data_IF_689955970997
#
_entry.id   IF_689955970997
#
_cell.length_a   1.000
_cell.length_b   1.000
_cell.length_c   1.000
_cell.angle_alpha   90.00
_cell.angle_beta   90.00
_cell.angle_gamma   90.00
#
_symmetry.space_group_name_H-M   'P 1'
#
loop_
_entity.id
_entity.type
_entity.pdbx_description
1 polymer ?
#
# COMPACT_ATOMS: atom_id res chain seq x y z
N UNK A 1 4.83 -28.26 -18.57
CA UNK A 1 5.03 -27.21 -17.95
C UNK A 1 6.56 -27.59 -17.42
N UNK A 2 7.68 -28.15 -17.81
CA UNK A 2 8.66 -28.23 -16.91
C UNK A 2 9.81 -26.88 -16.87
N UNK A 3 9.25 -26.50 -15.54
CA UNK A 3 9.89 -25.65 -14.54
C UNK A 3 11.20 -26.49 -13.61
N UNK A 4 12.10 -25.65 -13.34
CA UNK A 4 13.33 -26.80 -12.68
C UNK A 4 12.32 -26.45 -11.47
N UNK A 5 12.88 -27.43 -10.28
CA UNK A 5 12.32 -27.76 -9.00
C UNK A 5 12.61 -26.80 -7.78
N UNK A 6 14.07 -26.12 -8.37
CA UNK A 6 14.65 -24.97 -7.37
C UNK A 6 13.42 -23.86 -7.91
N UNK A 7 13.04 -23.88 -8.93
CA UNK A 7 12.41 -22.58 -9.21
C UNK A 7 11.21 -22.46 -8.75
N UNK A 8 10.33 -23.89 -8.50
CA UNK A 8 9.00 -24.15 -7.90
C UNK A 8 9.29 -23.66 -5.90
N UNK A 9 10.75 -24.08 -5.92
CA UNK A 9 10.72 -24.24 -4.05
C UNK A 9 12.41 -23.20 -3.49
N UNK A 10 12.41 -22.23 -4.29
CA UNK A 10 13.03 -21.10 -3.74
C UNK A 10 12.61 -20.22 -2.89
N UNK A 11 11.73 -20.64 -1.83
CA UNK A 11 10.52 -20.14 -0.81
C UNK A 11 11.68 -19.51 0.60
N UNK A 12 12.88 -19.05 0.34
CA UNK A 12 13.12 -18.01 0.98
C UNK A 12 12.40 -16.78 1.07
N UNK A 13 11.18 -16.58 2.37
CA UNK A 13 10.53 -15.12 2.32
C UNK A 13 11.55 -14.16 2.58
N UNK A 14 12.06 -13.25 1.39
CA UNK A 14 12.55 -11.93 1.16
C UNK A 14 12.29 -11.02 2.39
N UNK A 15 12.74 -10.22 3.45
CA UNK A 15 12.26 -9.04 3.91
C UNK A 15 11.09 -8.76 3.23
N UNK A 16 10.21 -7.96 3.72
CA UNK A 16 8.97 -7.57 3.32
C UNK A 16 9.84 -5.93 3.05
N UNK A 17 10.79 -5.43 3.48
CA UNK A 17 11.82 -4.35 2.80
C UNK A 17 12.81 -4.71 1.44
N UNK A 18 13.09 -5.83 1.48
CA UNK A 18 13.53 -6.47 0.29
C UNK A 18 12.48 -6.65 -0.97
N UNK A 19 11.25 -7.26 -0.74
CA UNK A 19 10.07 -7.39 -1.46
C UNK A 19 9.45 -6.10 -1.89
N UNK A 20 9.96 -4.62 -1.10
CA UNK A 20 9.23 -3.07 -1.55
C UNK A 20 10.38 -2.71 -2.83
N UNK A 21 11.86 -3.28 -2.52
CA UNK A 21 12.73 -2.85 -3.03
C UNK A 21 12.82 -3.09 -4.29
N UNK A 22 12.83 -4.76 -4.52
CA UNK A 22 12.77 -5.02 -6.06
C UNK A 22 11.86 -4.91 -6.87
N UNK A 23 10.01 -3.90 -6.58
CA UNK A 23 9.41 -3.74 -6.70
C UNK A 23 9.61 -2.25 -7.38
N UNK A 24 9.82 -1.55 -6.42
CA UNK A 24 10.55 -0.43 -6.77
C UNK A 24 11.72 0.00 -8.03
N UNK A 25 12.56 -0.99 -7.88
CA UNK A 25 13.55 -1.53 -9.21
C UNK A 25 13.18 -1.66 -10.08
N UNK A 26 12.08 -2.47 -10.04
CA UNK A 26 10.82 -3.22 -11.66
C UNK A 26 10.40 -1.69 -12.27
N UNK A 27 9.91 -0.72 -11.36
CA UNK A 27 9.08 0.31 -11.97
C UNK A 27 10.37 0.97 -12.26
N UNK A 28 11.59 1.47 -12.12
CA UNK A 28 12.26 2.69 -12.12
C UNK A 28 12.56 1.63 -13.44
N UNK A 29 13.51 -0.03 -13.24
CA UNK A 29 13.98 0.03 -15.26
C UNK A 29 12.53 0.05 -16.45
N UNK A 30 10.80 -0.11 -15.78
CA UNK A 30 9.65 0.05 -16.64
C UNK A 30 9.72 1.66 -17.13
N UNK A 31 9.99 2.14 -16.91
CA UNK A 31 9.98 3.82 -16.53
C UNK A 31 11.10 4.05 -17.74
N UNK A 32 12.42 3.61 -17.61
CA UNK A 32 13.43 3.88 -18.28
C UNK A 32 13.12 3.24 -20.10
N UNK A 33 12.11 1.90 -19.81
CA UNK A 33 11.99 1.14 -21.01
C UNK A 33 11.03 2.54 -21.92
N UNK A 34 10.45 3.02 -20.94
CA UNK A 34 9.32 4.26 -21.38
C UNK A 34 9.84 5.32 -22.17
N UNK A 35 11.17 5.65 -21.54
CA UNK A 35 12.04 6.97 -21.91
C UNK A 35 12.57 6.29 -23.25
N UNK A 36 13.54 5.26 -23.17
CA UNK A 36 14.01 4.79 -24.10
C UNK A 36 13.18 4.20 -25.27
N UNK A 37 12.12 4.56 -25.46
CA UNK A 37 11.07 4.25 -26.67
C UNK A 37 11.16 2.31 -27.01
N UNK A 38 11.34 1.94 -26.19
CA UNK A 38 11.34 0.61 -26.39
C UNK A 38 9.42 -0.33 -26.24
N UNK A 39 9.41 -0.48 -27.74
CA UNK A 39 8.01 -0.59 -28.06
C UNK A 39 7.33 -2.20 -27.60
N UNK A 40 8.27 -2.78 -27.87
CA UNK A 40 8.57 -4.47 -27.83
C UNK A 40 8.43 -4.85 -26.28
N UNK A 41 8.31 -3.95 -25.28
CA UNK A 41 7.52 -4.29 -24.24
C UNK A 41 6.29 -4.10 -23.70
N UNK A 42 5.95 -5.02 -23.34
CA UNK A 42 4.21 -4.79 -23.07
C UNK A 42 4.06 -4.97 -21.66
N UNK A 43 4.47 -5.96 -20.59
CA UNK A 43 4.48 -6.15 -19.37
C UNK A 43 5.29 -7.05 -18.64
N UNK A 44 5.60 -6.59 -17.19
CA UNK A 44 6.29 -6.62 -16.14
C UNK A 44 5.45 -7.43 -15.07
N UNK A 45 6.10 -8.68 -14.87
CA UNK A 45 5.74 -9.94 -13.79
C UNK A 45 6.42 -9.88 -12.69
N UNK A 46 6.01 -9.45 -11.24
CA UNK A 46 6.93 -9.56 -10.32
C UNK A 46 7.41 -10.99 -9.52
N UNK A 47 8.06 -11.07 -9.39
CA UNK A 47 8.12 -12.59 -8.30
C UNK A 47 7.90 -14.04 -9.49
N UNK A 48 8.10 -13.86 -10.08
CA UNK A 48 7.79 -14.82 -11.17
C UNK A 48 9.10 -15.86 -11.17
N UNK A 49 10.24 -15.70 -12.64
CA UNK A 49 11.11 -16.83 -13.08
C UNK A 49 12.27 -16.37 -12.04
N UNK A 50 11.84 -15.12 -12.02
CA UNK A 50 12.76 -14.31 -11.15
C UNK A 50 12.39 -13.08 -10.41
N UNK A 51 13.75 -12.11 -9.57
CA UNK A 51 12.42 -11.21 -9.00
C UNK A 51 11.35 -10.46 -9.51
N UNK A 52 12.44 -9.93 -11.07
CA UNK A 52 10.72 -9.57 -11.94
C UNK A 52 11.22 -9.98 -13.31
N UNK A 53 10.30 -9.80 -14.54
CA UNK A 53 11.03 -10.50 -15.81
C UNK A 53 9.93 -9.37 -16.77
N UNK A 54 10.52 -8.92 -17.93
CA UNK A 54 10.09 -8.29 -18.57
C UNK A 54 9.57 -8.91 -19.61
N UNK A 55 8.18 -8.63 -20.17
CA UNK A 55 7.46 -9.30 -21.48
C UNK A 55 7.25 -8.81 -22.86
N UNK A 56 7.53 -9.37 -23.58
CA UNK A 56 6.40 -8.45 -24.68
C UNK A 56 5.06 -9.43 -25.01
N UNK A 57 4.77 -8.63 -25.93
CA UNK A 57 3.13 -8.88 -26.49
C UNK A 57 2.65 -10.63 -26.57
N UNK A 58 3.74 -11.36 -27.24
CA UNK A 58 3.78 -12.41 -27.61
C UNK A 58 4.12 -13.38 -26.62
N UNK A 59 4.52 -12.78 -25.04
CA UNK A 59 4.89 -13.51 -24.55
C UNK A 59 6.47 -14.04 -24.18
N UNK A 60 7.20 -13.76 -25.14
CA UNK A 60 8.40 -13.80 -24.70
C UNK A 60 9.26 -12.76 -23.98
N UNK A 61 10.36 -13.74 -22.53
CA UNK A 61 10.82 -12.75 -22.08
C UNK A 61 12.10 -11.48 -23.01
N UNK A 62 11.82 -10.54 -22.97
CA UNK A 62 12.58 -9.26 -23.28
C UNK A 62 14.20 -9.54 -22.22
N UNK A 63 13.63 -9.50 -20.91
CA UNK A 63 14.79 -9.50 -20.14
C UNK A 63 14.47 -9.84 -18.50
N UNK A 64 14.92 -11.05 -18.07
CA UNK A 64 14.74 -11.18 -16.52
C UNK A 64 16.03 -10.04 -15.59
N UNK A 65 15.35 -10.34 -14.49
CA UNK A 65 16.12 -9.44 -13.83
C UNK A 65 16.39 -10.15 -12.06
N UNK A 66 17.25 -9.94 -11.74
CA UNK A 66 17.29 -10.52 -10.23
C UNK A 66 18.13 -9.40 -9.38
N UNK A 67 17.25 -8.86 -8.09
CA UNK A 67 17.82 -8.19 -7.31
C UNK A 67 18.33 -8.78 -6.12
N UNK A 68 19.09 -8.15 -5.80
CA UNK A 68 19.43 -8.48 -4.43
C UNK A 68 19.91 -6.96 -3.45
N UNK A 69 19.12 -6.91 -2.24
CA UNK A 69 19.20 -6.24 -1.11
C UNK A 69 19.92 -6.41 0.12
N UNK A 70 21.32 -6.33 -0.55
CA UNK A 70 22.24 -7.09 0.66
C UNK A 70 23.16 -6.47 1.21
N UNK A 71 23.73 -6.28 2.22
CA UNK A 71 24.60 -5.17 2.97
C UNK A 71 26.29 -5.49 2.86
N UNK A 72 26.50 -7.07 1.76
CA UNK A 72 27.57 -7.20 1.27
C UNK A 72 28.13 -6.35 0.38
N UNK A 73 29.27 -5.92 0.68
CA UNK A 73 30.10 -5.57 -0.90
C UNK A 73 30.92 -6.10 -1.32
N UNK A 74 31.17 -7.33 -1.30
CA UNK A 74 32.23 -8.04 -1.70
C UNK A 74 31.38 -9.53 -2.60
N UNK A 75 31.67 -9.26 -4.13
CA UNK A 75 30.82 -10.12 -5.06
C UNK A 75 30.83 -11.94 -4.65
N UNK A 76 31.61 -12.04 -4.00
CA UNK A 76 31.57 -13.64 -3.57
C UNK A 76 30.08 -13.81 -2.90
N UNK A 77 29.67 -12.88 -1.86
CA UNK A 77 28.76 -13.08 -1.32
C UNK A 77 27.46 -13.08 -2.49
N UNK A 78 27.67 -12.82 -3.48
CA UNK A 78 26.59 -12.72 -4.80
C UNK A 78 26.68 -14.22 -5.55
N UNK A 79 27.80 -14.96 -5.80
CA UNK A 79 27.71 -15.79 -6.50
C UNK A 79 26.61 -17.08 -6.63
N UNK A 80 26.12 -17.32 -5.45
CA UNK A 80 25.33 -18.42 -5.59
C UNK A 80 23.51 -17.47 -6.16
N UNK A 81 23.54 -16.06 -6.02
CA UNK A 81 22.21 -15.70 -6.75
C UNK A 81 23.11 -15.10 -8.25
N UNK A 82 24.11 -15.18 -8.80
CA UNK A 82 24.51 -14.42 -10.00
C UNK A 82 24.67 -15.81 -11.08
N UNK A 83 24.95 -17.24 -10.64
CA UNK A 83 25.08 -18.45 -10.65
C UNK A 83 23.11 -19.09 -10.95
N UNK A 84 22.68 -18.47 -10.35
CA UNK A 84 21.01 -19.02 -10.04
C UNK A 84 20.24 -17.86 -11.20
N UNK A 85 20.63 -16.82 -11.48
CA UNK A 85 19.88 -15.86 -12.63
C UNK A 85 20.43 -16.32 -13.82
N UNK A 86 21.70 -17.04 -14.45
CA UNK A 86 22.30 -17.90 -15.43
C UNK A 86 21.59 -18.88 -15.75
N UNK A 87 21.03 -19.62 -14.80
CA UNK A 87 20.48 -20.80 -15.24
C UNK A 87 19.13 -21.11 -15.25
N UNK A 88 17.89 -20.02 -15.31
CA UNK A 88 16.75 -19.59 -15.16
C UNK A 88 16.63 -20.16 -16.67
N UNK A 89 15.74 -21.11 -17.24
CA UNK A 89 15.24 -21.47 -18.58
C UNK A 89 14.03 -21.25 -18.13
N UNK A 90 12.97 -21.61 -19.47
CA UNK A 90 11.88 -21.42 -19.96
C UNK A 90 11.67 -21.45 -21.42
N UNK A 91 10.36 -22.08 -21.89
CA UNK A 91 10.28 -21.98 -23.65
C UNK A 91 9.97 -20.68 -24.12
N UNK A 92 9.88 -20.29 -23.25
CA UNK A 92 9.99 -18.53 -23.63
C UNK A 92 10.70 -17.70 -23.60
N UNK A 93 12.01 -18.06 -23.27
CA UNK A 93 13.20 -17.64 -22.45
C UNK A 93 14.16 -18.14 -24.47
N UNK A 94 14.99 -16.90 -24.99
CA UNK A 94 15.88 -17.40 -26.47
C UNK A 94 17.00 -16.86 -25.91
N UNK A 95 18.12 -17.02 -26.76
CA UNK A 95 19.37 -16.17 -26.91
C UNK A 95 19.55 -15.04 -26.79
N UNK A 96 18.27 -13.96 -27.08
CA UNK A 96 18.21 -12.15 -26.80
C UNK A 96 17.51 -12.22 -25.81
N UNK A 97 17.03 -13.25 -25.13
CA UNK A 97 16.44 -12.60 -23.70
C UNK A 97 17.64 -11.78 -22.80
N UNK A 98 17.91 -11.13 -22.28
CA UNK A 98 18.59 -10.13 -21.86
C UNK A 98 18.64 -10.73 -20.12
N UNK A 99 19.57 -10.90 -19.58
CA UNK A 99 19.95 -11.03 -18.02
C UNK A 99 20.63 -9.86 -17.08
N UNK A 100 19.55 -9.31 -16.37
CA UNK A 100 20.29 -7.68 -15.83
C UNK A 100 20.19 -8.84 -13.72
N UNK A 101 21.14 -8.39 -13.16
CA UNK A 101 21.84 -8.32 -11.91
C UNK A 101 21.67 -7.18 -11.26
N UNK A 102 20.92 -6.74 -10.50
CA UNK A 102 20.69 -5.59 -9.40
C UNK A 102 21.31 -5.61 -7.87
N UNK A 103 22.24 -4.45 -7.63
CA UNK A 103 22.59 -5.26 -6.10
C UNK A 103 22.80 -3.45 -5.67
N UNK A 104 22.45 -3.93 -4.41
CA UNK A 104 22.27 -2.59 -3.48
C UNK A 104 23.28 -1.99 -3.08
N UNK A 105 24.48 -2.38 -3.02
CA UNK A 105 25.61 -2.09 -3.00
C UNK A 105 27.15 -1.79 -4.00
N UNK A 106 27.66 -1.03 -3.63
CA UNK A 106 28.88 -1.24 -4.58
C UNK A 106 29.63 -2.46 -4.51
N UNK A 107 30.30 -2.41 -5.42
CA UNK A 107 31.40 -4.03 -5.12
C UNK A 107 32.28 -3.74 -6.08
N UNK A 108 33.27 -4.41 -5.18
CA UNK A 108 35.11 -4.79 -6.03
C UNK A 108 34.85 -5.18 -7.46
N UNK A 109 34.08 -5.99 -7.96
CA UNK A 109 33.94 -6.50 -9.30
C UNK A 109 32.18 -6.23 -9.66
N UNK A 110 32.11 -5.64 -10.95
CA UNK A 110 31.01 -5.68 -11.64
C UNK A 110 30.88 -6.72 -13.15
N UNK A 111 32.11 -7.15 -13.16
CA UNK A 111 32.63 -7.95 -14.31
C UNK A 111 31.19 -9.15 -15.00
N UNK A 112 30.60 -9.04 -16.13
CA UNK A 112 29.63 -9.90 -16.80
C UNK A 112 29.55 -11.42 -16.17
N UNK A 113 29.01 -12.08 -15.81
CA UNK A 113 29.06 -13.56 -15.72
C UNK A 113 28.78 -14.17 -16.65
N UNK A 114 28.97 -15.52 -17.55
CA UNK A 114 28.92 -16.26 -18.37
C UNK A 114 29.14 -17.79 -17.74
N UNK A 115 27.96 -18.35 -17.79
CA UNK A 115 28.05 -20.27 -17.13
C UNK A 115 28.94 -20.56 -18.08
N UNK A 116 29.61 -21.84 -17.41
CA UNK A 116 30.44 -22.42 -18.92
C UNK A 116 29.84 -23.20 -19.75
N UNK A 117 28.42 -23.79 -19.40
CA UNK A 117 27.65 -24.67 -20.58
C UNK A 117 26.71 -24.11 -20.89
N UNK A 118 26.32 -22.82 -20.38
CA UNK A 118 25.07 -22.23 -21.85
C UNK A 118 25.68 -20.86 -22.03
N UNK A 119 25.85 -20.94 -23.31
CA UNK A 119 26.36 -19.99 -24.31
C UNK A 119 25.65 -18.13 -24.41
N UNK A 120 24.10 -19.06 -23.66
CA UNK A 120 23.27 -17.58 -24.13
C UNK A 120 22.74 -17.14 -22.66
N UNK A 121 23.21 -17.76 -21.34
CA UNK A 121 23.55 -17.00 -20.05
C UNK A 121 24.59 -16.25 -19.25
N UNK A 122 24.63 -15.54 -20.29
CA UNK A 122 25.37 -14.38 -19.66
C UNK A 122 24.43 -13.22 -18.70
N UNK A 123 25.34 -13.13 -18.03
CA UNK A 123 24.34 -12.43 -16.45
C UNK A 123 25.20 -11.10 -16.51
N UNK A 124 24.60 -9.51 -17.05
CA UNK A 124 25.65 -8.50 -16.54
C UNK A 124 24.51 -7.63 -15.61
N UNK A 125 25.52 -7.16 -14.87
CA UNK A 125 25.30 -5.95 -13.77
C UNK A 125 24.56 -4.67 -14.19
N UNK A 126 23.77 -4.16 -14.33
CA UNK A 126 22.78 -3.21 -13.93
C UNK A 126 23.26 -2.24 -14.09
N UNK A 127 23.47 -1.04 -14.93
CA UNK A 127 23.73 -0.16 -14.87
C UNK A 127 22.85 1.06 -14.96
N UNK A 128 22.74 2.10 -14.04
CA UNK A 128 21.86 3.08 -13.86
C UNK A 128 22.37 4.01 -14.42
N UNK A 129 21.14 5.23 -14.43
CA UNK A 129 21.66 6.31 -15.83
C UNK A 129 22.93 7.62 -15.00
N UNK A 130 22.64 7.46 -13.67
CA UNK A 130 23.92 7.97 -13.32
C UNK A 130 25.10 7.08 -13.15
N UNK A 131 25.21 5.92 -14.21
CA UNK A 131 26.48 5.45 -14.66
C UNK A 131 27.42 4.53 -13.58
N UNK A 132 25.95 4.51 -12.18
CA UNK A 132 26.35 3.15 -11.16
C UNK A 132 26.18 2.31 -11.52
N UNK A 133 26.58 0.88 -11.29
CA UNK A 133 26.34 -0.39 -11.17
C UNK A 133 25.85 -0.45 -10.22
N UNK A 134 25.01 0.02 -9.23
CA UNK A 134 24.31 -0.18 -8.14
C UNK A 134 23.27 0.79 -7.74
N UNK A 135 22.68 0.62 -6.83
CA UNK A 135 21.13 1.67 -6.49
C UNK A 135 21.22 1.05 -4.99
N UNK A 136 21.31 2.28 -4.32
CA UNK A 136 21.26 1.97 -2.46
C UNK A 136 20.03 2.12 -2.31
N UNK A 137 19.13 1.52 -1.33
CA UNK A 137 18.30 1.04 -0.74
C UNK A 137 17.89 2.70 -0.02
N UNK A 138 18.55 3.75 0.04
CA UNK A 138 18.34 5.20 0.64
C UNK A 138 18.22 5.70 -0.44
N UNK A 139 18.50 5.28 -1.86
CA UNK A 139 18.39 6.19 -2.84
C UNK A 139 17.85 5.83 -3.82
N UNK A 140 16.98 4.84 -3.81
CA UNK A 140 15.97 3.93 -4.73
C UNK A 140 14.39 5.36 -5.00
N UNK A 141 14.55 5.55 -4.12
CA UNK A 141 13.17 6.70 -3.52
C UNK A 141 13.79 8.20 -5.12
N UNK A 142 14.39 8.11 -4.35
CA UNK A 142 15.69 9.56 -5.05
C UNK A 142 15.55 9.48 -6.82
N UNK A 143 15.82 8.18 -7.03
CA UNK A 143 16.11 7.74 -8.05
C UNK A 143 14.66 7.99 -9.22
N UNK A 144 13.83 6.78 -8.33
CA UNK A 144 12.39 6.77 -9.41
C UNK A 144 12.11 8.18 -9.34
N UNK A 145 12.33 9.43 -8.55
CA UNK A 145 11.63 10.69 -8.48
C UNK A 145 12.01 11.50 -9.79
N UNK A 146 13.24 10.87 -9.90
CA UNK A 146 14.67 11.54 -10.96
C UNK A 146 13.53 10.47 -12.28
N UNK A 147 13.69 9.56 -12.44
CA UNK A 147 12.73 8.77 -13.50
C UNK A 147 11.56 9.66 -14.02
N UNK A 148 10.88 9.38 -12.88
CA UNK A 148 9.79 10.07 -13.50
C UNK A 148 9.77 11.36 -13.77
N UNK A 149 10.70 12.21 -12.98
CA UNK A 149 10.61 13.80 -13.95
C UNK A 149 11.20 13.78 -14.74
N UNK A 150 12.51 12.85 -15.53
CA UNK A 150 13.01 12.74 -16.82
C UNK A 150 11.93 12.04 -17.88
N UNK A 151 10.98 11.42 -17.59
CA UNK A 151 9.86 10.72 -18.01
C UNK A 151 8.93 12.12 -18.70
N UNK A 152 8.65 12.74 -17.20
CA UNK A 152 7.64 13.95 -17.43
C UNK A 152 7.91 14.81 -18.33
N UNK A 153 9.51 15.30 -18.16
CA UNK A 153 9.90 16.55 -18.93
C UNK A 153 9.83 15.63 -21.09
N UNK A 154 10.52 14.68 -20.86
CA UNK A 154 11.04 14.28 -22.52
C UNK A 154 9.35 14.34 -22.68
N UNK A 155 8.12 13.51 -22.22
CA UNK A 155 6.90 14.18 -22.60
C UNK A 155 6.08 15.29 -22.67
N UNK A 156 6.57 16.35 -21.97
CA UNK A 156 6.63 17.87 -21.89
C UNK A 156 5.15 17.84 -21.08
N UNK A 157 5.22 17.03 -20.02
CA UNK A 157 4.07 16.93 -19.19
C UNK A 157 4.91 17.94 -17.82
N UNK A 158 3.46 18.19 -16.74
CA UNK A 158 3.64 19.08 -15.75
C UNK A 158 4.61 17.93 -14.94
N UNK A 159 5.68 19.04 -14.44
CA UNK A 159 6.69 18.29 -14.13
C UNK A 159 6.93 19.19 -12.26
N UNK A 160 5.83 19.72 -11.50
CA UNK A 160 6.00 19.95 -10.06
C UNK A 160 6.72 18.62 -9.52
N UNK A 161 7.17 19.00 -8.17
CA UNK A 161 7.36 17.84 -7.00
C UNK A 161 5.85 17.65 -6.47
N UNK A 162 5.03 17.77 -6.38
CA UNK A 162 3.35 17.26 -6.22
C UNK A 162 3.14 16.29 -7.40
N UNK A 163 3.20 16.86 -8.29
CA UNK A 163 3.05 16.04 -8.99
C UNK A 163 3.84 14.48 -9.69
N UNK A 164 5.57 15.19 -9.51
CA UNK A 164 6.16 13.64 -8.85
C UNK A 164 5.25 12.67 -8.11
N UNK A 165 5.39 13.20 -7.07
CA UNK A 165 5.25 12.55 -5.64
C UNK A 165 3.25 11.48 -6.19
N UNK A 166 2.77 12.52 -6.72
CA UNK A 166 1.26 12.01 -7.38
C UNK A 166 1.54 10.43 -8.29
N UNK A 167 2.16 10.75 -9.12
CA UNK A 167 2.37 9.86 -10.25
C UNK A 167 3.05 8.53 -9.55
N UNK A 168 4.14 8.62 -8.65
CA UNK A 168 4.69 7.67 -7.56
C UNK A 168 3.91 6.67 -6.91
N UNK A 169 2.68 8.26 -6.69
CA UNK A 169 1.70 7.14 -5.34
C UNK A 169 0.41 6.74 -6.46
N UNK A 170 0.37 6.99 -7.40
CA UNK A 170 -0.47 5.77 -8.75
C UNK A 170 0.53 5.00 -9.21
N UNK A 171 1.79 4.67 -9.09
CA UNK A 171 2.61 3.20 -9.73
C UNK A 171 2.57 2.38 -8.65
N UNK A 172 3.26 3.01 -7.00
CA UNK A 172 3.23 1.95 -6.18
C UNK A 172 1.69 1.57 -5.74
N UNK A 173 0.60 2.18 -5.80
CA UNK A 173 -0.35 1.87 -5.57
C UNK A 173 -0.86 0.47 -6.76
N UNK A 174 -0.68 0.85 -8.33
CA UNK A 174 -0.64 -0.32 -8.80
C UNK A 174 0.40 -1.45 -8.56
N UNK A 175 1.24 -1.37 -8.40
CA UNK A 175 2.59 -2.41 -7.76
C UNK A 175 1.72 -3.36 -6.65
N UNK A 176 1.41 -2.47 -5.22
CA UNK A 176 0.77 -3.15 -4.12
C UNK A 176 -0.38 -4.12 -4.50
N UNK A 177 -1.21 -3.46 -5.15
CA UNK A 177 -2.29 -4.01 -5.68
C UNK A 177 -2.28 -5.24 -6.43
N UNK A 178 -1.36 -5.69 -7.10
CA UNK A 178 -1.24 -6.63 -7.69
C UNK A 178 -0.49 -7.85 -7.09
N UNK A 179 0.87 -7.22 -5.85
CA UNK A 179 1.39 -7.92 -5.17
C UNK A 179 0.58 -8.43 -3.82
N UNK A 180 -0.36 -8.10 -3.54
CA UNK A 180 -1.41 -8.20 -2.31
C UNK A 180 -2.28 -9.46 -3.52
N UNK A 181 -2.89 -8.74 -4.40
CA UNK A 181 -3.28 -10.08 -5.10
C UNK A 181 -2.77 -11.12 -5.32
N UNK A 182 -1.46 -11.55 -5.75
CA UNK A 182 -1.11 -12.79 -5.56
C UNK A 182 -0.72 -13.53 -4.25
N UNK A 183 -0.21 -12.55 -3.08
CA UNK A 183 0.04 -12.75 -2.07
C UNK A 183 -1.33 -13.43 -1.24
N UNK A 184 -2.56 -12.57 -1.52
CA UNK A 184 -4.07 -13.70 -1.00
C UNK A 184 -4.37 -14.74 -2.03
N UNK A 185 -4.26 -14.93 -3.38
CA UNK A 185 -4.11 -16.01 -3.54
C UNK A 185 -3.17 -17.58 -3.21
N UNK A 186 -1.96 -17.16 -2.53
CA UNK A 186 -0.92 -18.24 -2.03
C UNK A 186 -1.90 -18.33 -0.88
N UNK A 187 -2.06 -16.97 0.39
CA UNK A 187 -2.59 -17.57 1.55
C UNK A 187 -4.08 -18.39 1.29
N UNK A 188 -4.91 -18.01 0.78
CA UNK A 188 -6.38 -18.31 0.70
C UNK A 188 -6.83 -19.48 -0.12
N UNK A 189 -6.20 -19.18 -1.54
CA UNK A 189 -6.40 -20.66 -2.65
C UNK A 189 -5.34 -21.74 -2.26
N UNK A 190 -4.61 -21.43 -1.80
CA UNK A 190 -3.52 -22.85 -1.95
C UNK A 190 -2.30 -22.81 -2.84
N UNK A 191 -2.77 -21.38 -3.70
CA UNK A 191 -1.43 -21.49 -5.12
C UNK A 191 -0.17 -21.41 -5.10
N UNK A 192 0.61 -22.13 -5.95
CA UNK A 192 1.96 -21.93 -5.42
C UNK A 192 2.19 -20.34 -5.94
N UNK A 193 3.69 -19.55 -5.18
CA UNK A 193 3.48 -18.49 -5.47
C UNK A 193 3.68 -17.89 -6.96
N UNK A 194 4.63 -18.72 -7.50
CA UNK A 194 4.83 -18.17 -9.13
C UNK A 194 3.71 -18.36 -9.64
N UNK A 195 2.35 -19.48 -9.37
CA UNK A 195 1.41 -19.44 -10.69
C UNK A 195 -0.02 -18.05 -10.42
N UNK A 196 0.37 -17.46 -8.85
CA UNK A 196 -0.40 -16.43 -8.22
C UNK A 196 0.41 -15.57 -8.94
N UNK A 197 1.71 -15.34 -9.29
CA UNK A 197 2.09 -13.55 -9.42
C UNK A 197 2.12 -14.19 -11.16
N UNK A 198 2.28 -14.68 -11.72
CA UNK A 198 2.05 -15.12 -13.31
C UNK A 198 0.75 -14.97 -13.49
N UNK A 199 -0.43 -14.85 -12.85
CA UNK A 199 -1.56 -14.22 -13.30
C UNK A 199 -1.97 -12.80 -13.03
N UNK A 200 -0.50 -11.78 -12.45
CA UNK A 200 -1.21 -10.67 -12.09
C UNK A 200 0.02 -9.62 -12.50
N UNK A 201 -0.11 -10.00 -14.14
CA UNK A 201 1.16 -8.85 -14.71
C UNK A 201 0.85 -7.44 -14.37
N UNK A 202 1.35 -6.74 -14.91
CA UNK A 202 0.97 -5.02 -15.21
C UNK A 202 1.59 -4.45 -16.43
N UNK A 203 1.17 -4.50 -16.90
CA UNK A 203 1.39 -3.71 -18.42
C UNK A 203 1.68 -2.32 -18.48
N UNK A 204 2.69 -2.18 -19.56
CA UNK A 204 3.31 -1.04 -19.72
C UNK A 204 2.56 0.29 -19.43
N UNK A 205 0.96 -0.28 -20.55
CA UNK A 205 0.22 0.83 -20.45
C UNK A 205 0.10 0.98 -18.92
N UNK A 206 -0.93 0.32 -18.07
CA UNK A 206 -0.77 0.91 -16.55
C UNK A 206 -0.23 1.78 -16.19
N UNK A 207 1.55 1.51 -16.59
CA UNK A 207 2.64 2.07 -15.92
C UNK A 207 2.13 3.73 -16.94
N UNK A 208 2.07 3.57 -17.59
CA UNK A 208 1.73 4.77 -18.40
C UNK A 208 0.57 5.30 -17.91
N UNK A 209 -0.38 5.34 -17.80
CA UNK A 209 -2.13 5.86 -17.62
C UNK A 209 -1.33 6.17 -16.17
N UNK A 210 -0.22 5.56 -15.40
CA UNK A 210 -0.70 6.49 -14.01
C UNK A 210 0.88 7.48 -14.53
N UNK A 211 1.83 7.44 -15.02
CA UNK A 211 2.57 8.96 -15.62
C UNK A 211 1.82 10.29 -16.02
N UNK A 212 0.97 9.57 -17.19
CA UNK A 212 0.34 10.24 -17.64
C UNK A 212 -1.15 10.91 -17.18
N UNK A 213 -1.57 10.56 -15.77
CA UNK A 213 -2.70 10.74 -15.15
C UNK A 213 -3.15 11.97 -15.22
N UNK A 214 -4.10 12.85 -15.93
CA UNK A 214 -4.24 14.57 -15.54
C UNK A 214 -4.48 14.62 -14.04
N UNK A 215 -3.76 15.86 -13.66
CA UNK A 215 -3.94 16.67 -12.69
C UNK A 215 -4.24 18.12 -12.80
N UNK A 216 -5.50 18.88 -12.65
CA UNK A 216 -5.18 20.04 -12.54
C UNK A 216 -4.46 21.00 -11.69
N UNK A 217 -4.22 21.01 -10.66
CA UNK A 217 -3.56 21.63 -9.61
C UNK A 217 -3.15 20.86 -8.11
N UNK A 218 -2.24 21.54 -7.87
CA UNK A 218 -1.88 21.62 -6.40
C UNK A 218 -2.86 21.28 -5.10
N UNK A 219 -3.79 21.58 -5.42
CA UNK A 219 -5.34 21.29 -4.16
C UNK A 219 -6.20 20.23 -5.28
N UNK A 220 -5.87 19.87 -6.11
CA UNK A 220 -6.67 18.93 -6.71
C UNK A 220 -7.49 17.49 -5.48
N UNK A 221 -8.48 17.41 -5.19
CA UNK A 221 -9.09 16.39 -4.58
C UNK A 221 -7.81 14.94 -4.49
N UNK A 222 -8.13 14.59 -5.66
CA UNK A 222 -7.53 13.23 -6.44
C UNK A 222 -5.66 13.31 -5.76
N UNK A 223 -5.12 14.49 -5.37
CA UNK A 223 -3.87 14.18 -5.08
C UNK A 223 -3.95 13.81 -3.77
N UNK A 224 -4.39 14.89 -2.83
CA UNK A 224 -5.01 14.64 -1.55
C UNK A 224 -5.23 13.17 -1.04
N UNK A 225 -6.52 12.80 -1.53
CA UNK A 225 -6.91 11.58 -1.58
C UNK A 225 -5.99 10.24 -1.98
N UNK A 226 -4.96 10.49 -2.60
CA UNK A 226 -3.82 9.36 -3.15
C UNK A 226 -2.88 9.41 -2.31
N UNK A 227 -2.56 11.01 -1.54
CA UNK A 227 -1.74 11.07 -0.58
C UNK A 227 -1.97 10.20 0.68
N UNK A 228 -3.22 10.77 1.03
CA UNK A 228 -4.03 9.60 2.40
C UNK A 228 -3.96 8.20 2.20
N UNK A 229 -3.78 7.83 0.83
CA UNK A 229 -3.77 6.11 0.60
C UNK A 229 -2.30 5.56 0.64
N UNK A 230 -1.50 6.87 0.13
CA UNK A 230 0.14 6.38 0.56
C UNK A 230 0.74 5.79 1.70
N UNK A 231 -0.05 6.94 2.65
CA UNK A 231 0.72 7.44 3.99
C UNK A 231 0.13 6.18 5.09
N UNK A 232 -1.10 5.63 4.19
CA UNK A 232 -1.56 4.57 5.13
C UNK A 232 -0.97 3.06 4.44
N UNK A 233 -0.70 2.91 3.43
CA UNK A 233 -0.03 2.06 3.03
C UNK A 233 1.75 2.38 3.66
N UNK A 234 2.48 2.70 3.40
CA UNK A 234 3.87 3.50 3.94
C UNK A 234 3.59 2.86 5.34
N UNK A 235 2.70 3.19 6.33
CA UNK A 235 2.50 2.67 7.55
C UNK A 235 2.35 1.33 8.06
N UNK A 236 1.28 0.34 6.80
CA UNK A 236 1.19 -1.04 6.73
C UNK A 236 2.59 -1.38 6.49
N UNK A 237 3.61 -0.91 5.37
CA UNK A 237 4.79 -1.30 5.53
C UNK A 237 6.18 -1.14 6.68
N UNK A 238 5.66 0.17 7.29
CA UNK A 238 6.54 -0.37 8.75
C UNK A 238 6.22 -1.02 9.69
N UNK A 239 4.82 -1.52 9.63
CA UNK A 239 4.48 -2.02 10.81
C UNK A 239 5.08 -3.87 10.72
N UNK A 240 5.06 -4.01 9.13
CA UNK A 240 5.28 -5.73 8.68
C UNK A 240 6.47 -5.44 9.29
N UNK A 241 7.66 -4.75 8.36
CA UNK A 241 8.95 -4.81 8.65
C UNK A 241 9.06 -4.85 10.22
N UNK A 242 8.79 -4.47 11.28
CA UNK A 242 8.52 -4.08 12.92
C UNK A 242 8.22 -5.45 12.91
N UNK A 243 7.76 -5.99 12.62
CA UNK A 243 6.91 -7.89 13.06
C UNK A 243 7.36 -8.72 12.45
N UNK A 244 8.53 -8.62 11.33
CA UNK A 244 9.70 -9.67 11.15
C UNK A 244 10.56 -9.58 12.50
N UNK A 245 11.13 -8.34 12.96
CA UNK A 245 11.87 -8.50 13.65
C UNK A 245 11.28 -9.04 15.27
N UNK A 246 10.06 -8.59 15.30
CA UNK A 246 9.63 -8.92 17.22
C UNK A 246 7.85 -9.27 16.42
N UNK A 247 8.08 -10.63 16.59
CA UNK A 247 6.67 -11.11 15.81
C UNK A 247 5.45 -10.66 17.38
N UNK A 248 4.68 -9.77 17.02
CA UNK A 248 3.41 -9.70 18.03
C UNK A 248 2.12 -9.05 17.46
N UNK A 249 2.11 -8.88 16.37
CA UNK A 249 0.70 -8.11 15.57
C UNK A 249 0.30 -9.29 14.67
N UNK A 250 -0.76 -9.32 14.26
CA UNK A 250 -1.55 -10.17 13.33
C UNK A 250 -1.43 -9.39 11.97
N UNK A 251 -0.31 -10.30 11.16
CA UNK A 251 -0.52 -9.68 9.87
C UNK A 251 -0.74 -9.99 9.24
N UNK A 252 -2.17 -11.16 9.38
CA UNK A 252 -3.38 -11.30 8.26
C UNK A 252 -4.27 -9.85 8.38
N UNK A 253 -4.19 -9.62 9.11
CA UNK A 253 -5.52 -8.26 9.30
C UNK A 253 -4.93 -6.86 8.98
N UNK A 254 -3.46 -6.81 9.14
CA UNK A 254 -2.69 -5.84 8.05
C UNK A 254 -2.82 -5.42 6.75
N UNK A 255 -2.42 -7.03 6.36
CA UNK A 255 -2.64 -7.23 4.96
C UNK A 255 -3.83 -7.07 4.69
N UNK A 256 -4.82 -7.72 4.92
CA UNK A 256 -6.67 -7.43 4.84
C UNK A 256 -6.42 -6.18 4.34
N UNK A 257 -6.22 -5.11 5.39
CA UNK A 257 -6.86 -3.56 5.83
C UNK A 257 -5.80 -2.75 4.46
N UNK A 258 -4.30 -3.12 3.92
CA UNK A 258 -3.52 -2.74 3.08
C UNK A 258 -4.72 -3.32 1.75
N UNK A 259 -5.01 -3.92 1.66
CA UNK A 259 -5.59 -4.83 -0.16
C UNK A 259 -6.62 -4.05 -0.27
N UNK A 260 -7.50 -3.91 0.65
CA UNK A 260 -8.66 -2.91 0.72
C UNK A 260 -8.38 -1.66 1.03
N UNK A 261 -7.66 -0.61 1.06
CA UNK A 261 -7.33 0.77 0.83
C UNK A 261 -6.50 0.93 -0.47
N UNK A 262 -5.49 0.00 -0.71
CA UNK A 262 -4.98 -0.23 -2.17
C UNK A 262 -6.11 -0.04 -3.58
N UNK A 263 -7.22 -0.75 -2.99
CA UNK A 263 -8.19 -1.23 -4.27
C UNK A 263 -9.41 -0.29 -4.58
N UNK A 264 -9.80 0.69 -3.04
CA UNK A 264 -10.47 1.62 -2.46
C UNK A 264 -10.92 2.36 -4.28
N UNK A 265 -12.20 2.93 -4.53
CA UNK A 265 -12.30 3.61 -5.28
C UNK A 265 -12.37 4.77 -4.95
N UNK A 266 -12.66 6.00 -5.59
CA UNK A 266 -12.48 7.88 -4.34
C UNK A 266 -13.48 7.44 -3.89
N UNK A 267 -15.12 7.67 -4.34
CA UNK A 267 -15.86 7.39 -3.01
C UNK A 267 -15.62 7.09 -1.70
N UNK A 268 -15.23 5.75 -1.65
CA UNK A 268 -14.97 4.95 -0.29
C UNK A 268 -13.70 5.50 -0.05
N UNK A 269 -12.32 5.93 -0.63
CA UNK A 269 -11.40 6.72 0.14
C UNK A 269 -11.74 7.92 0.82
N UNK A 270 -12.52 8.65 -0.24
CA UNK A 270 -13.20 10.01 0.54
C UNK A 270 -13.94 9.55 2.15
N UNK A 271 -15.15 8.70 1.77
CA UNK A 271 -15.60 8.38 2.86
C UNK A 271 -14.23 7.47 4.25
N UNK A 272 -13.22 7.16 4.18
CA UNK A 272 -12.14 6.80 4.94
C UNK A 272 -11.65 8.03 5.30
N UNK A 273 -11.13 8.35 4.96
CA UNK A 273 -10.39 9.86 5.24
C UNK A 273 -11.25 10.93 6.02
N UNK A 274 -12.78 11.09 5.45
CA UNK A 274 -13.14 11.58 6.74
C UNK A 274 -13.60 10.60 8.25
N UNK A 275 -14.16 9.75 8.06
CA UNK A 275 -14.14 8.97 8.96
C UNK A 275 -13.12 8.92 10.33
N UNK A 276 -11.86 9.20 9.82
CA UNK A 276 -11.10 9.37 10.71
C UNK A 276 -11.10 10.02 11.36
N UNK A 277 -10.92 12.02 10.84
CA UNK A 277 -11.06 13.35 11.29
C UNK A 277 -11.97 13.63 10.93
N UNK A 278 -13.07 13.61 11.16
CA UNK A 278 -14.53 13.79 11.15
C UNK A 278 -14.84 15.42 11.25
N UNK A 279 -14.23 16.00 12.19
CA UNK A 279 -13.82 17.63 12.55
C UNK A 279 -13.50 18.33 10.95
N UNK A 280 -13.33 17.86 9.83
CA UNK A 280 -12.51 18.35 9.06
C UNK A 280 -13.57 18.93 7.94
N UNK A 281 -13.49 20.07 7.52
CA UNK A 281 -14.66 20.63 6.61
C UNK A 281 -14.46 20.47 5.38
N UNK A 282 -13.04 19.87 4.76
CA UNK A 282 -12.61 19.48 3.16
C UNK A 282 -11.30 18.65 3.37
N UNK A 283 -11.07 18.06 2.05
CA UNK A 283 -9.94 17.79 1.96
C UNK A 283 -9.14 18.05 2.29
N UNK A 284 -8.00 18.30 2.57
CA UNK A 284 -6.80 18.79 2.34
C UNK A 284 -5.47 17.88 3.02
N UNK A 285 -4.79 18.42 2.53
CA UNK A 285 -2.80 18.26 2.63
C UNK A 285 -2.90 18.09 4.76
N UNK A 286 -3.26 19.29 5.06
CA UNK A 286 -3.05 18.93 6.64
C UNK A 286 -4.36 18.34 7.01
N UNK A 287 -5.62 18.01 6.84
CA UNK A 287 -6.82 17.51 7.46
C UNK A 287 -6.07 16.57 7.59
N UNK A 288 -5.27 15.37 7.10
CA UNK A 288 -4.54 13.97 7.66
C UNK A 288 -2.84 14.08 7.69
N UNK A 289 -3.06 14.34 9.45
CA UNK A 289 -1.17 14.26 10.05
C UNK A 289 -1.08 12.77 9.82
N UNK A 290 0.23 12.69 10.08
CA UNK A 290 1.00 11.54 9.97
C UNK A 290 0.37 10.56 11.01
N UNK A 291 0.21 12.00 12.78
CA UNK A 291 -0.35 11.10 13.98
C UNK A 291 -1.70 10.35 13.62
N UNK A 292 -2.69 10.82 12.83
CA UNK A 292 -3.55 10.17 12.88
C UNK A 292 -3.43 9.13 11.62
N UNK A 293 -2.70 8.77 10.61
CA UNK A 293 -2.28 7.19 9.90
C UNK A 293 -2.08 6.66 10.87
N UNK A 294 -1.03 7.32 12.04
CA UNK A 294 -0.30 6.40 13.05
C UNK A 294 -1.54 5.15 14.04
N UNK A 295 -2.25 6.34 14.32
CA UNK A 295 -3.36 6.49 15.43
C UNK A 295 -4.17 4.70 14.97
N UNK A 296 -4.87 5.05 13.91
CA UNK A 296 -6.04 4.42 12.95
C UNK A 296 -4.78 3.46 12.87
N UNK A 297 -3.82 2.44 12.34
CA UNK A 297 -3.11 1.88 11.65
C UNK A 297 -3.14 1.21 13.41
N UNK A 298 -2.69 1.68 14.24
CA UNK A 298 -2.39 1.16 15.68
C UNK A 298 -3.90 0.17 16.38
N UNK A 299 -4.69 0.77 16.22
CA UNK A 299 -6.10 -0.06 16.25
C UNK A 299 -6.28 -1.14 15.56
N UNK A 300 -6.10 -1.14 13.94
CA UNK A 300 -5.76 -2.16 13.39
C UNK A 300 -4.99 -3.06 13.25
N UNK A 301 -4.27 -2.88 14.50
CA UNK A 301 -2.86 -4.09 14.66
C UNK A 301 -3.29 -4.49 15.78
N UNK A 302 -3.78 -4.13 16.42
CA UNK A 302 -4.16 -4.45 18.18
C UNK A 302 -5.93 -5.29 18.11
N UNK A 303 -6.62 -4.91 16.93
CA UNK A 303 -7.57 -5.97 17.00
C UNK A 303 -7.43 -6.94 16.01
N UNK A 304 -7.97 -8.53 16.30
CA UNK A 304 -8.10 -9.52 15.02
C UNK A 304 -9.19 -9.22 14.76
N UNK A 305 -9.14 -10.57 13.53
CA UNK A 305 -10.66 -10.60 12.95
C UNK A 305 -11.36 -9.19 11.89
N UNK A 306 -10.60 -8.72 11.37
CA UNK A 306 -11.04 -7.24 10.29
C UNK A 306 -12.14 -7.69 9.28
N UNK A 307 -12.57 -7.23 9.00
CA UNK A 307 -14.06 -6.76 8.09
C UNK A 307 -13.39 -5.97 6.99
N UNK A 308 -13.04 -6.47 5.58
CA UNK A 308 -12.66 -5.70 4.82
C UNK A 308 -13.66 -5.55 3.51
N UNK A 309 -14.98 -5.97 3.81
CA UNK A 309 -15.37 -6.32 2.75
C UNK A 309 -16.43 -5.28 2.17
N UNK A 310 -16.89 -4.76 0.67
CA UNK A 310 -17.13 -3.76 -0.07
C UNK A 310 -17.44 -2.59 0.76
N UNK A 311 -17.04 -2.07 2.28
CA UNK A 311 -17.25 -0.90 3.03
C UNK A 311 -15.65 -0.60 3.28
N UNK A 312 -15.45 0.49 4.45
CA UNK A 312 -14.40 0.85 5.25
C UNK A 312 -13.90 -0.63 5.91
N UNK A 313 -12.67 -0.77 6.22
CA UNK A 313 -12.57 -1.52 7.21
C UNK A 313 -12.68 -1.73 9.12
N UNK A 314 -13.83 -2.67 9.14
CA UNK A 314 -14.30 -2.52 10.29
C UNK A 314 -14.34 -3.73 11.47
N UNK A 315 -14.99 -3.83 12.26
CA UNK A 315 -15.31 -5.17 13.62
C UNK A 315 -16.68 -5.42 13.37
N UNK A 316 -17.20 -6.78 13.78
CA UNK A 316 -18.55 -7.07 13.97
C UNK A 316 -18.75 -8.25 15.00
N UNK A 317 -19.38 -7.66 16.50
CA UNK A 317 -20.04 -8.73 17.47
C UNK A 317 -21.47 -8.58 17.20
N UNK A 318 -21.99 -9.62 17.49
CA UNK A 318 -22.95 -10.36 17.68
C UNK A 318 -24.06 -9.33 18.46
N UNK A 319 -23.64 -8.50 19.56
CA UNK A 319 -24.32 -8.18 20.57
C UNK A 319 -24.19 -6.97 20.62
N UNK A 320 -22.52 -6.23 20.21
CA UNK A 320 -22.82 -4.81 20.09
C UNK A 320 -23.02 -4.08 18.77
N UNK A 321 -23.06 -4.96 17.62
CA UNK A 321 -23.18 -4.63 16.42
C UNK A 321 -21.47 -4.48 16.11
N UNK A 322 -21.59 -3.35 14.90
CA UNK A 322 -20.19 -2.45 14.31
C UNK A 322 -19.47 -2.04 14.87
N UNK A 323 -17.97 -2.33 14.77
CA UNK A 323 -17.14 -0.92 15.14
C UNK A 323 -16.48 -0.21 14.25
N UNK A 324 -16.27 0.71 13.95
CA UNK A 324 -15.68 1.68 13.33
C UNK A 324 -14.38 1.68 14.24
N UNK A 325 -13.43 1.81 13.87
CA UNK A 325 -12.12 2.09 13.78
C UNK A 325 -11.78 3.49 13.34
N UNK A 326 -10.77 4.76 14.24
CA UNK A 326 -11.00 5.89 13.40
C UNK A 326 -9.66 6.43 13.84
N UNK A 327 -9.08 7.53 13.51
CA UNK A 327 -8.42 8.63 13.68
C UNK A 327 -8.38 9.61 14.98
N UNK A 328 -9.78 9.44 15.79
CA UNK A 328 -10.32 10.57 16.56
C UNK A 328 -9.66 10.77 18.54
N UNK A 329 -9.23 11.49 18.79
CA UNK A 329 -8.46 11.55 20.13
C UNK A 329 -9.28 11.91 21.05
N UNK A 330 -9.66 11.83 22.34
CA UNK A 330 -10.10 12.15 23.67
C UNK A 330 -9.20 12.16 24.38
N UNK A 331 -8.57 13.35 24.17
CA UNK A 331 -6.74 13.42 25.43
C UNK A 331 -7.50 14.27 26.71
N UNK A 332 -7.05 13.88 27.71
CA UNK A 332 -7.09 13.87 29.05
C UNK A 332 -6.36 15.10 29.32
N UNK A 333 -6.65 16.37 29.27
CA UNK A 333 -6.30 17.68 30.31
C UNK A 333 -6.99 18.10 31.23
N UNK A 334 -8.45 18.17 30.96
CA UNK A 334 -9.75 18.71 32.04
C UNK A 334 -10.91 17.48 31.47
N UNK A 335 -11.66 16.88 32.22
CA UNK A 335 -13.02 16.70 32.51
C UNK A 335 -13.85 17.49 31.22
N UNK A 336 -13.85 18.42 30.73
CA UNK A 336 -14.47 19.89 30.69
C UNK A 336 -14.27 19.85 29.05
N UNK A 337 -12.54 19.65 28.51
CA UNK A 337 -11.76 19.68 27.21
C UNK A 337 -12.55 18.71 26.39
N UNK A 338 -12.60 17.46 27.02
CA UNK A 338 -12.99 16.03 26.48
C UNK A 338 -14.14 16.36 25.87
N UNK A 339 -15.67 16.72 26.31
CA UNK A 339 -16.95 17.11 25.67
C UNK A 339 -16.86 17.77 24.58
N UNK A 340 -16.02 18.98 24.71
CA UNK A 340 -15.86 20.08 23.57
C UNK A 340 -15.29 19.21 22.55
N UNK A 341 -14.44 18.41 22.54
CA UNK A 341 -13.67 17.38 21.56
C UNK A 341 -14.95 16.51 20.60
N UNK A 342 -15.56 15.61 21.64
CA UNK A 342 -16.40 15.04 21.56
C UNK A 342 -17.78 15.86 20.66
N UNK A 343 -18.03 16.58 21.25
CA UNK A 343 -19.15 17.66 20.26
C UNK A 343 -18.49 18.00 18.94
N UNK A 344 -17.33 18.23 18.57
CA UNK A 344 -17.09 19.13 17.44
C UNK A 344 -16.88 17.95 16.62
N UNK A 345 -16.35 17.15 17.03
CA UNK A 345 -15.70 15.14 16.50
C UNK A 345 -17.66 15.09 15.58
N UNK A 346 -18.74 15.16 16.62
CA UNK A 346 -19.96 14.85 16.75
C UNK A 346 -20.38 15.53 15.58
N UNK A 347 -20.33 16.52 15.73
CA UNK A 347 -21.27 18.01 14.97
C UNK A 347 -21.11 17.61 13.39
N UNK A 348 -19.65 17.35 13.60
CA UNK A 348 -18.61 17.55 12.21
C UNK A 348 -19.02 16.39 11.06
N UNK A 349 -19.44 15.03 12.36
CA UNK A 349 -19.70 13.61 11.40
C UNK A 349 -21.18 13.55 10.30
N UNK A 350 -21.87 14.87 11.85
CA UNK A 350 -23.45 14.73 11.18
C UNK A 350 -23.74 15.92 10.11
N UNK A 351 -22.66 17.02 10.13
CA UNK A 351 -22.38 17.64 9.09
C UNK A 351 -21.98 17.41 7.67
N UNK A 352 -21.41 16.40 7.55
CA UNK A 352 -20.29 15.85 6.60
C UNK A 352 -21.37 14.98 5.85
N UNK A 353 -21.85 15.51 4.97
CA UNK A 353 -23.12 14.39 4.11
C UNK A 353 -22.28 13.25 3.67
N UNK A 354 -20.98 13.27 3.21
CA UNK A 354 -19.98 11.85 2.92
C UNK A 354 -19.71 11.38 3.74
N UNK A 355 -19.86 11.55 5.71
CA UNK A 355 -19.66 10.30 6.83
C UNK A 355 -20.78 10.33 7.41
N UNK A 356 -21.94 11.10 7.39
CA UNK A 356 -23.19 11.37 7.82
C UNK A 356 -23.70 9.38 8.22
N UNK A 357 -23.25 8.77 7.07
CA UNK A 357 -23.73 7.85 6.87
C UNK A 357 -23.20 6.72 7.79
N UNK A 358 -22.30 6.97 8.68
CA UNK A 358 -21.03 6.15 9.17
C UNK A 358 -21.76 5.97 10.85
N UNK A 359 -22.25 7.13 11.30
CA UNK A 359 -23.23 7.14 12.36
C UNK A 359 -24.65 6.38 12.22
N UNK A 360 -24.81 5.98 10.94
CA UNK A 360 -25.77 5.19 10.71
C UNK A 360 -25.77 3.90 10.72
N UNK A 361 -24.52 3.31 10.27
CA UNK A 361 -23.93 1.93 9.79
C UNK A 361 -23.14 1.37 10.62
N UNK A 362 -22.27 2.18 11.65
CA UNK A 362 -21.41 1.94 12.90
C UNK A 362 -22.11 1.58 14.12
N UNK A 363 -22.36 0.80 14.79
CA UNK A 363 -22.79 1.02 16.25
C UNK A 363 -21.63 1.94 17.40
N UNK A 364 -20.24 1.25 17.13
CA UNK A 364 -19.14 1.92 18.37
C UNK A 364 -17.83 2.37 17.41
N UNK A 365 -17.50 3.64 17.80
CA UNK A 365 -16.36 3.85 16.92
C UNK A 365 -15.07 4.66 17.71
N UNK A 366 -13.83 3.44 17.61
CA UNK A 366 -13.27 3.21 18.30
C UNK A 366 -11.95 4.49 18.06
N UNK A 367 -11.65 4.70 19.22
CA UNK A 367 -10.82 6.31 19.80
C UNK A 367 -9.81 6.08 20.91
N UNK A 368 -8.72 6.81 20.65
CA UNK A 368 -8.06 7.16 21.66
C UNK A 368 -8.55 8.15 22.75
N UNK A 369 -8.96 6.74 23.65
CA UNK A 369 -9.32 7.55 24.84
C UNK A 369 -8.92 6.44 26.34
N UNK A 370 -9.21 6.97 27.42
CA UNK A 370 -8.72 6.38 28.87
C UNK A 370 -10.25 6.03 29.76
N UNK A 371 -11.25 6.01 29.03
CA UNK A 371 -12.48 6.12 29.97
C UNK A 371 -12.91 5.04 29.45
N UNK A 372 -14.08 4.55 30.72
CA UNK A 372 -14.94 3.49 29.92
C UNK A 372 -15.89 3.88 28.95
N UNK A 373 -16.34 2.77 27.95
CA UNK A 373 -17.18 3.23 27.02
C UNK A 373 -18.38 3.34 27.10
N UNK A 374 -18.97 5.00 25.97
CA UNK A 374 -20.02 5.33 26.66
C UNK A 374 -20.71 5.77 24.76
N UNK A 375 -22.19 5.80 25.22
CA UNK A 375 -23.17 6.37 23.86
C UNK A 375 -23.06 7.65 23.92
N UNK A 376 -23.41 8.33 22.48
CA UNK A 376 -23.05 9.71 22.35
C UNK A 376 -24.31 10.41 23.44
N UNK A 377 -25.75 9.67 23.31
CA UNK A 377 -26.91 9.88 24.33
C UNK A 377 -26.22 10.51 25.75
N UNK A 378 -25.35 9.79 26.03
CA UNK A 378 -24.98 10.39 27.65
C UNK A 378 -23.73 11.72 27.24
N UNK A 379 -23.01 11.94 26.53
CA UNK A 379 -22.57 13.15 25.83
C UNK A 379 -23.74 14.40 25.73
N UNK A 380 -24.92 14.08 24.91
CA UNK A 380 -25.50 14.93 24.72
C UNK A 380 -25.78 15.77 26.21
N UNK A 381 -26.66 14.68 27.25
CA UNK A 381 -26.47 14.95 28.14
C UNK A 381 -26.03 16.46 29.36
N UNK A 382 -25.15 16.56 28.74
CA UNK A 382 -24.36 17.30 29.32
C UNK A 382 -24.02 18.89 28.62
N UNK A 383 -24.53 18.92 27.63
CA UNK A 383 -24.11 20.09 26.45
C UNK A 383 -25.64 20.79 25.86
N UNK A 384 -27.12 20.36 26.37
CA UNK A 384 -27.90 20.95 25.49
C UNK A 384 -28.63 20.16 24.35
N UNK A 385 -29.73 20.50 23.62
CA UNK A 385 -30.36 19.63 22.32
C UNK A 385 -29.80 20.15 21.39
N UNK A 386 -29.08 19.25 20.76
CA UNK A 386 -28.88 18.94 19.20
C UNK A 386 -30.08 19.36 18.74
N UNK A 387 -29.75 20.40 17.81
CA UNK A 387 -30.96 20.56 16.65
C UNK A 387 -31.09 19.72 15.82
N UNK A 388 -32.42 19.85 16.03
CA UNK A 388 -33.50 18.85 15.36
C UNK A 388 -32.89 19.09 13.90
N UNK A 389 -33.43 17.62 13.38
CA UNK A 389 -33.07 17.21 11.71
C UNK A 389 -34.63 17.90 11.63
N UNK A 390 -34.48 18.73 10.21
CA UNK A 390 -35.94 19.47 9.94
C UNK A 390 -36.73 18.23 9.46
N UNK A 391 -37.84 18.57 9.92
CA UNK A 391 -38.87 17.28 9.39
C UNK A 391 -39.12 16.74 8.47
N UNK A 392 -38.77 16.96 7.46
CA UNK A 392 -38.24 16.38 5.90
C UNK A 392 -37.43 14.93 6.10
N UNK A 393 -36.54 14.91 6.53
CA UNK A 393 -35.69 13.59 6.92
C UNK A 393 -35.98 12.78 8.02
N UNK A 394 -37.32 13.07 8.56
CA UNK A 394 -37.80 12.37 9.87
C UNK A 394 -37.70 10.75 9.15
N UNK A 395 -36.82 9.69 9.76
CA UNK A 395 -37.67 8.03 9.47
C UNK A 395 -36.91 8.30 11.05
N UNK A 396 -38.05 8.21 12.50
CA UNK A 396 -37.65 8.27 14.29
C UNK A 396 -36.47 7.07 14.07
N UNK A 397 -36.05 5.90 14.05
CA UNK A 397 -35.33 5.21 13.70
C UNK A 397 -33.86 5.86 13.48
N UNK A 398 -33.81 6.28 12.60
CA UNK A 398 -32.40 7.01 12.22
C UNK A 398 -31.87 7.71 13.56
N UNK A 399 -32.83 8.79 14.05
CA UNK A 399 -32.16 9.83 15.11
C UNK A 399 -32.13 9.03 16.55
N UNK A 400 -32.78 8.29 16.54
CA UNK A 400 -32.57 7.08 17.94
C UNK A 400 -31.06 6.53 17.57
N UNK A 401 -30.75 5.97 16.39
CA UNK A 401 -29.85 5.16 15.84
C UNK A 401 -28.35 5.93 16.08
N UNK A 402 -28.32 6.92 15.75
CA UNK A 402 -27.13 8.19 15.94
C UNK A 402 -26.69 8.58 17.58
N UNK A 403 -28.11 9.16 18.28
CA UNK A 403 -27.69 9.43 19.97
C UNK A 403 -27.51 7.84 20.51
N UNK A 404 -26.89 6.65 20.29
CA UNK A 404 -26.64 5.27 20.33
C UNK A 404 -25.60 5.19 20.20
N UNK A 405 -24.81 5.61 19.22
CA UNK A 405 -23.56 5.30 18.44
C UNK A 405 -23.26 5.09 20.06
N UNK A 406 -21.70 4.74 20.41
CA UNK A 406 -20.98 4.26 21.45
C UNK A 406 -19.58 4.80 20.87
N UNK A 407 -18.94 5.13 21.51
CA UNK A 407 -17.50 5.39 21.82
C UNK A 407 -16.50 4.57 22.84
N UNK A 408 -15.40 4.10 21.81
CA UNK A 408 -15.15 2.80 22.83
C UNK A 408 -13.99 2.86 22.80
N UNK A 409 -12.78 2.78 23.81
CA UNK A 409 -10.83 2.37 23.42
C UNK A 409 -10.54 0.89 22.41
N UNK A 410 -9.77 0.94 22.00
CA UNK A 410 -9.11 0.22 21.74
C UNK A 410 -9.33 -1.55 22.30
N UNK A 411 -8.59 -0.91 23.24
CA UNK A 411 -8.49 -2.04 24.28
C UNK A 411 -10.17 -2.64 25.08
N UNK A 412 -10.48 -1.72 25.40
CA UNK A 412 -12.19 -2.12 25.32
C UNK A 412 -12.95 -3.48 24.51
N UNK A 413 -12.81 -2.57 23.16
CA UNK A 413 -13.26 -3.14 22.12
C UNK A 413 -12.75 -4.19 21.66
N UNK A 414 -11.11 -4.72 21.60
CA UNK A 414 -10.55 -5.88 21.74
C UNK A 414 -11.16 -7.04 22.48
N UNK A 415 -11.49 -6.53 24.08
CA UNK A 415 -12.15 -7.67 24.84
C UNK A 415 -13.75 -7.69 24.48
N UNK A 416 -14.75 -6.58 24.32
CA UNK A 416 -16.12 -7.06 23.61
C UNK A 416 -15.84 -7.89 22.01
N UNK A 417 -14.75 -7.96 21.27
CA UNK A 417 -14.93 -8.97 19.72
C UNK A 417 -13.94 -10.08 20.58
N UNK A 418 -13.46 -10.35 21.46
CA UNK A 418 -12.81 -11.61 22.17
C UNK A 418 -13.96 -12.42 22.51
N UNK A 419 -15.20 -12.33 23.22
CA UNK A 419 -16.39 -12.69 23.77
C UNK A 419 -17.41 -13.29 22.71
#
# INVERSE_FOLDING_TARGET
MDLSKKVLNSSAIASWSGFIYQGKVALYHCIQLLIDGEHKAHHLKVETLDDFVIYDSEGKALSLHQVKAKADSNRSGYNKAIVQASEVSASYIDSNTKRWFHVARDLGDFSPYTAMNLQHSRVEFYSYRNGRQYLQLSDVDTELEQAVSDYLTEAELSCSSLQIQYKLGLLYTLLDSKVISAHAKIHNGGELKFHAANKTPITLTEILECLTAEVLDENDERIVLNRFRRNLLERTDKLIEANESTPDLSIVDILSCRDAIAKMNRPTLKRLYFSKKPNLDAITLEGFSHDSVESYMEIIALIDKLIVHQDLPHYHQAQFGTYLPTAIHLKKTNEKLSLTEIQNNVEALRENATVQDVLYEYNNLIVDMKHSPFPLSEASKLTGKFMDISEVDLDKSRLTKIHNVRFISAEDAQEELSD
#
